data_IF_638953008369
#
_entry.id   IF_638953008369
#
_cell.length_a   1.000
_cell.length_b   1.000
_cell.length_c   1.000
_cell.angle_alpha   90.00
_cell.angle_beta   90.00
_cell.angle_gamma   90.00
#
_symmetry.space_group_name_H-M   'P 1'
#
loop_
_entity.id
_entity.type
_entity.pdbx_description
1 polymer ?
#
# COMPACT_ATOMS: atom_id res chain seq x y z
N UNK A 1 6.15 23.27 13.44
CA UNK A 1 5.48 22.22 12.28
C UNK A 1 6.34 21.30 11.44
N UNK A 2 6.17 20.27 11.36
CA UNK A 2 6.89 18.97 11.35
C UNK A 2 7.18 19.34 9.52
N UNK A 3 8.41 19.45 9.09
CA UNK A 3 8.57 19.54 7.74
C UNK A 3 9.30 17.78 7.52
N UNK A 4 8.64 17.99 6.36
CA UNK A 4 9.05 16.43 5.41
C UNK A 4 10.57 16.14 5.26
N UNK A 5 11.26 15.31 5.57
CA UNK A 5 12.73 15.01 5.70
C UNK A 5 12.56 13.42 4.37
N UNK A 6 13.70 13.14 4.49
CA UNK A 6 13.94 11.89 3.49
C UNK A 6 13.80 11.06 4.64
N UNK A 7 13.44 10.97 6.00
CA UNK A 7 12.87 9.70 6.50
C UNK A 7 11.81 9.21 6.47
N UNK A 8 10.95 10.29 5.92
CA UNK A 8 9.47 9.87 5.39
C UNK A 8 9.22 8.90 4.19
N UNK A 9 10.45 8.60 3.78
CA UNK A 9 10.70 7.75 2.21
C UNK A 9 10.85 5.92 2.86
N UNK A 10 10.06 5.77 1.93
CA UNK A 10 9.92 4.46 1.74
C UNK A 10 9.92 3.65 0.61
N UNK A 11 9.65 2.30 0.46
CA UNK A 11 9.30 1.85 -0.26
C UNK A 11 8.53 0.47 -0.11
N UNK A 12 7.31 0.20 -1.09
CA UNK A 12 6.08 -0.70 -1.52
C UNK A 12 7.18 -1.87 -2.33
N UNK A 13 7.21 -3.32 -1.28
CA UNK A 13 7.90 -4.26 -1.66
C UNK A 13 7.13 -4.74 -3.26
N UNK A 14 6.36 -4.22 -3.90
CA UNK A 14 5.69 -4.82 -5.22
C UNK A 14 6.50 -4.55 -6.49
N UNK A 15 7.64 -3.73 -6.43
CA UNK A 15 8.92 -4.21 -7.15
C UNK A 15 9.38 -5.63 -7.48
N UNK A 16 9.43 -5.80 -6.29
CA UNK A 16 10.38 -7.37 -6.27
C UNK A 16 9.43 -8.37 -6.50
N UNK A 17 7.81 -8.33 -6.33
CA UNK A 17 7.38 -9.54 -6.75
C UNK A 17 7.53 -10.18 -7.98
N UNK A 18 8.10 -11.47 -8.23
CA UNK A 18 8.50 -12.35 -9.79
C UNK A 18 10.09 -11.85 -9.49
N UNK A 19 10.81 -11.17 -9.14
CA UNK A 19 11.65 -10.95 -9.40
C UNK A 19 12.31 -11.20 -7.98
N UNK A 20 12.64 -10.39 -7.30
CA UNK A 20 13.45 -10.72 -5.84
C UNK A 20 12.57 -10.91 -4.66
N UNK A 21 11.80 -12.43 -5.27
CA UNK A 21 11.14 -12.49 -4.07
C UNK A 21 11.93 -13.47 -2.62
N UNK A 22 13.18 -13.52 -2.77
CA UNK A 22 14.64 -13.86 -1.32
C UNK A 22 14.36 -12.44 -0.48
N UNK A 23 14.45 -13.03 1.15
CA UNK A 23 14.72 -11.33 1.51
C UNK A 23 16.20 -11.22 1.59
N UNK A 24 17.14 -12.27 1.15
CA UNK A 24 18.29 -11.48 0.99
C UNK A 24 18.76 -10.71 0.10
N UNK A 25 17.97 -10.77 -0.87
CA UNK A 25 17.84 -9.72 -2.23
C UNK A 25 17.25 -8.63 -2.62
N UNK A 26 16.18 -8.72 -1.51
CA UNK A 26 15.26 -7.30 -1.86
C UNK A 26 15.35 -6.24 -0.38
N UNK A 27 16.29 -7.15 0.64
CA UNK A 27 16.92 -6.20 1.29
C UNK A 27 18.11 -5.93 1.16
N UNK A 28 19.30 -6.18 0.88
CA UNK A 28 19.92 -5.72 0.06
C UNK A 28 20.16 -4.55 -0.86
N UNK A 29 18.63 -4.84 -1.90
CA UNK A 29 18.62 -3.74 -3.02
C UNK A 29 17.98 -2.21 -1.73
N UNK A 30 16.75 -2.86 -1.12
CA UNK A 30 16.32 -1.56 0.07
C UNK A 30 17.69 -0.79 0.37
N UNK A 31 18.45 -1.70 1.23
CA UNK A 31 19.32 -0.71 1.92
C UNK A 31 20.70 -0.01 1.18
N UNK A 32 21.72 -1.30 0.27
CA UNK A 32 22.41 -0.81 -0.13
C UNK A 32 22.59 -0.28 -1.07
N UNK A 33 21.55 -0.21 -1.93
CA UNK A 33 21.30 -0.21 -3.33
C UNK A 33 20.64 1.61 -3.59
N UNK A 34 19.83 1.92 -2.59
CA UNK A 34 18.26 2.57 -2.81
C UNK A 34 18.76 3.63 -1.88
N UNK A 35 19.78 2.96 -0.60
CA UNK A 35 19.77 3.95 0.76
C UNK A 35 18.57 4.33 1.33
N UNK A 36 17.55 3.52 1.25
CA UNK A 36 15.81 3.20 2.33
C UNK A 36 16.35 1.98 3.45
N UNK A 37 15.68 2.40 4.55
CA UNK A 37 15.32 1.55 5.92
C UNK A 37 14.08 1.78 5.87
N UNK A 38 13.25 1.77 5.20
CA UNK A 38 11.55 1.80 5.46
C UNK A 38 10.99 0.69 4.33
N UNK A 39 9.97 -0.06 4.63
CA UNK A 39 9.43 -0.82 3.39
C UNK A 39 7.93 -1.15 4.07
N UNK A 40 6.75 -0.90 3.05
CA UNK A 40 5.39 -1.55 3.11
C UNK A 40 5.97 -2.76 2.83
N UNK A 41 5.22 -4.04 3.48
CA UNK A 41 5.55 -5.31 3.03
C UNK A 41 4.03 -5.83 2.37
N UNK A 42 4.34 -6.57 1.05
CA UNK A 42 3.50 -6.97 0.33
C UNK A 42 2.99 -8.42 0.55
N UNK A 43 1.94 -8.94 0.61
CA UNK A 43 1.52 -10.11 1.50
C UNK A 43 1.77 -11.31 -0.18
N UNK A 44 1.80 -10.41 -1.16
CA UNK A 44 2.54 -11.08 -2.58
C UNK A 44 4.08 -11.91 -2.52
N UNK A 45 4.70 -11.43 -1.57
CA UNK A 45 6.22 -11.84 -1.55
C UNK A 45 6.54 -12.96 -0.45
N UNK A 46 5.64 -12.63 0.45
CA UNK A 46 5.42 -14.25 1.19
C UNK A 46 3.60 -14.07 1.91
N UNK A 47 3.08 -14.87 0.92
CA UNK A 47 1.62 -15.09 1.21
C UNK A 47 1.16 -15.82 2.38
N UNK A 48 0.41 -15.48 3.71
CA UNK A 48 -0.07 -15.85 4.78
C UNK A 48 -0.79 -17.55 4.72
N UNK A 49 -1.28 -17.49 3.49
CA UNK A 49 -1.73 -19.18 2.85
C UNK A 49 -0.92 -20.02 3.14
N UNK A 50 0.82 -19.66 2.74
CA UNK A 50 1.26 -20.87 3.24
C UNK A 50 1.41 -21.66 4.67
N UNK A 51 0.85 -20.87 5.42
CA UNK A 51 0.91 -20.95 7.34
C UNK A 51 -0.35 -22.44 6.56
N UNK A 52 -1.10 -22.47 6.41
CA UNK A 52 -2.30 -23.74 6.42
C UNK A 52 -2.27 -24.87 5.55
N UNK A 53 -0.74 -24.44 4.77
CA UNK A 53 -0.48 -26.37 4.21
C UNK A 53 0.73 -26.79 4.24
N UNK A 54 1.72 -25.79 4.77
CA UNK A 54 3.25 -26.32 5.49
C UNK A 54 3.87 -25.04 6.49
N UNK A 55 3.16 -25.06 7.63
CA UNK A 55 3.48 -23.86 8.64
C UNK A 55 4.86 -24.18 9.05
N UNK A 56 5.46 -25.35 9.24
CA UNK A 56 6.86 -25.46 9.65
C UNK A 56 7.87 -24.71 8.06
N UNK A 57 7.31 -24.86 7.03
CA UNK A 57 8.11 -23.76 5.97
C UNK A 57 7.57 -22.48 6.22
N UNK A 58 6.18 -22.55 6.21
CA UNK A 58 5.68 -20.34 6.78
C UNK A 58 6.61 -20.33 7.96
N UNK A 59 6.98 -21.02 8.66
CA UNK A 59 7.48 -19.84 10.08
C UNK A 59 9.41 -20.41 9.43
N UNK A 60 9.73 -20.91 8.74
CA UNK A 60 11.30 -20.94 8.35
C UNK A 60 11.23 -19.26 7.72
N UNK A 61 10.30 -19.17 6.69
CA UNK A 61 10.36 -18.33 5.85
C UNK A 61 10.48 -16.53 6.57
N UNK A 62 9.27 -17.02 7.74
CA UNK A 62 9.16 -15.95 8.81
C UNK A 62 10.53 -15.54 9.65
N UNK A 63 11.21 -16.34 9.97
CA UNK A 63 12.70 -16.03 11.00
C UNK A 63 13.34 -15.77 9.96
N UNK A 64 13.64 -16.14 8.59
CA UNK A 64 14.95 -15.61 7.41
C UNK A 64 14.52 -14.12 7.26
N UNK A 65 13.11 -14.00 7.04
CA UNK A 65 12.95 -12.39 6.52
C UNK A 65 13.46 -11.78 7.77
N UNK A 66 13.45 -12.01 8.61
CA UNK A 66 13.19 -11.27 10.33
C UNK A 66 15.13 -11.07 10.37
N UNK A 67 15.83 -11.89 10.10
CA UNK A 67 16.93 -12.22 9.97
C UNK A 67 17.78 -11.40 9.02
N UNK A 68 16.91 -11.47 7.67
CA UNK A 68 17.54 -10.08 7.19
C UNK A 68 17.06 -9.02 7.69
N UNK A 69 15.94 -8.62 7.78
CA UNK A 69 15.48 -7.47 8.29
C UNK A 69 15.87 -6.54 9.45
N UNK A 70 16.64 -7.38 10.67
CA UNK A 70 17.45 -6.93 11.68
C UNK A 70 19.16 -6.50 11.20
N UNK A 71 19.36 -7.62 9.85
CA UNK A 71 21.07 -7.26 9.55
C UNK A 71 21.19 -6.05 8.72
N UNK A 72 20.09 -5.65 8.03
CA UNK A 72 19.90 -4.75 7.06
C UNK A 72 19.08 -2.90 7.93
N UNK A 73 18.86 -2.98 9.19
CA UNK A 73 18.25 -2.13 10.11
C UNK A 73 17.11 -1.51 9.12
N UNK A 74 16.36 -2.70 8.42
CA UNK A 74 14.77 -2.44 8.07
C UNK A 74 13.79 -2.30 8.74
N UNK A 75 13.02 -1.60 8.67
CA UNK A 75 11.96 -1.82 9.47
C UNK A 75 10.77 -1.37 8.42
N UNK A 76 9.68 -2.67 8.94
CA UNK A 76 8.72 -3.08 7.98
C UNK A 76 7.51 -2.03 9.04
N UNK A 77 7.27 -1.19 8.56
CA UNK A 77 6.08 0.17 8.61
C UNK A 77 4.79 -0.23 8.88
N UNK A 78 4.33 -1.06 7.61
CA UNK A 78 2.82 -1.52 7.07
C UNK A 78 3.26 -2.45 6.39
N UNK A 79 1.89 -3.19 6.63
CA UNK A 79 1.44 -4.58 5.28
C UNK A 79 0.60 -3.94 4.40
N UNK A 80 0.85 -4.61 3.59
CA UNK A 80 -0.28 -4.34 2.29
C UNK A 80 -0.51 -5.56 1.22
N UNK A 81 -1.59 -5.51 0.84
CA UNK A 81 -2.18 -6.88 -0.29
C UNK A 81 -1.59 -5.94 -1.65
N UNK A 82 -1.34 -6.63 -2.36
CA UNK A 82 -1.00 -6.37 -3.87
C UNK A 82 -1.76 -7.23 -4.79
N UNK A 83 -0.84 -7.13 -6.37
CA UNK A 83 -1.21 -7.52 -7.04
C UNK A 83 -2.35 -8.67 -7.31
N UNK A 84 -1.68 -9.91 -6.55
CA UNK A 84 -2.50 -11.31 -6.65
C UNK A 84 -2.98 -11.53 -5.31
N UNK A 85 -3.16 -10.68 -4.15
CA UNK A 85 -3.86 -10.79 -3.05
C UNK A 85 -4.68 -9.68 -3.16
N UNK A 86 -4.62 -8.49 -4.17
CA UNK A 86 -5.67 -7.39 -4.26
C UNK A 86 -7.13 -8.44 -4.81
N UNK A 87 -8.03 -9.15 -4.23
CA UNK A 87 -8.76 -9.51 -4.70
C UNK A 87 -10.26 -8.88 -4.32
N UNK A 88 -11.81 -9.48 -3.86
CA UNK A 88 -12.85 -9.02 -3.82
C UNK A 88 -13.18 -9.26 -2.85
N UNK A 89 -12.20 -10.10 -2.12
CA UNK A 89 -12.49 -10.72 -0.46
C UNK A 89 -13.62 -10.27 0.19
N UNK A 90 -13.82 -8.73 1.37
CA UNK A 90 -15.02 -8.97 1.85
C UNK A 90 -16.38 -8.42 1.05
N UNK A 91 -15.98 -7.92 -0.28
CA UNK A 91 -17.22 -7.46 -1.14
C UNK A 91 -17.39 -8.39 -2.37
N UNK A 92 -16.77 -9.78 -1.67
CA UNK A 92 -16.88 -10.96 -2.79
C UNK A 92 -18.38 -11.40 -2.54
N UNK A 93 -19.38 -11.60 -3.56
CA UNK A 93 -21.08 -11.85 -3.13
C UNK A 93 -20.70 -13.16 -2.81
N UNK A 94 -20.01 -14.76 -2.46
CA UNK A 94 -20.33 -15.57 -1.81
C UNK A 94 -19.56 -15.45 -0.17
N UNK A 95 -20.27 -15.44 0.59
CA UNK A 95 -20.35 -15.84 1.93
C UNK A 95 -18.95 -16.79 2.29
N UNK A 96 -18.98 -18.27 1.56
CA UNK A 96 -17.81 -18.81 1.94
C UNK A 96 -16.30 -18.20 1.82
N UNK A 97 -16.26 -17.13 0.64
CA UNK A 97 -15.13 -16.61 0.41
C UNK A 97 -14.64 -15.22 0.99
N UNK A 98 -16.02 -15.05 1.37
CA UNK A 98 -15.15 -13.33 2.37
C UNK A 98 -14.72 -14.19 3.55
N UNK A 99 -15.50 -15.65 4.42
CA UNK A 99 -15.00 -16.19 5.17
C UNK A 99 -13.12 -16.81 5.34
N UNK A 100 -13.27 -17.16 4.03
CA UNK A 100 -11.92 -17.54 4.27
C UNK A 100 -10.41 -16.50 3.88
N UNK A 101 -10.96 -15.23 3.42
CA UNK A 101 -10.96 -14.41 3.36
C UNK A 101 -10.56 -13.60 4.78
N UNK A 102 -10.74 -13.75 5.29
CA UNK A 102 -11.09 -12.99 7.01
C UNK A 102 -10.04 -14.19 7.71
N UNK A 103 -10.34 -15.28 7.31
CA UNK A 103 -8.73 -16.15 8.17
C UNK A 103 -7.39 -15.79 7.48
N UNK A 104 -7.04 -15.44 6.26
CA UNK A 104 -6.23 -14.88 5.39
C UNK A 104 -5.85 -13.73 6.16
N UNK A 105 -6.49 -12.94 6.27
CA UNK A 105 -6.52 -11.34 7.21
C UNK A 105 -5.92 -11.49 8.18
N UNK A 106 -6.80 -12.84 9.13
CA UNK A 106 -6.10 -12.50 10.24
C UNK A 106 -5.05 -13.37 10.41
N UNK A 107 -4.28 -14.45 9.84
CA UNK A 107 -2.99 -14.64 9.44
C UNK A 107 -1.86 -13.39 9.08
N UNK A 108 -2.40 -12.85 8.43
CA UNK A 108 -1.82 -12.19 7.42
C UNK A 108 -1.13 -10.59 8.65
N UNK A 109 -2.21 -10.02 9.71
CA UNK A 109 -2.03 -9.60 10.59
C UNK A 109 -1.14 -10.08 11.72
N UNK A 110 -1.08 -10.99 11.63
CA UNK A 110 -0.16 -11.98 12.52
C UNK A 110 1.29 -11.60 11.97
N UNK A 111 1.63 -12.11 10.63
CA UNK A 111 2.22 -12.10 9.99
C UNK A 111 3.24 -11.24 10.25
N UNK A 112 2.57 -9.67 10.11
CA UNK A 112 3.01 -8.42 10.14
C UNK A 112 3.31 -8.10 11.28
N UNK A 113 2.66 -8.44 12.56
CA UNK A 113 3.54 -7.84 14.17
C UNK A 113 4.68 -8.85 14.35
N UNK A 114 4.62 -10.38 13.70
CA UNK A 114 6.08 -10.67 13.34
C UNK A 114 7.09 -9.72 13.25
N UNK A 115 6.55 -9.55 12.14
CA UNK A 115 7.91 -8.26 11.36
C UNK A 115 7.55 -6.75 11.55
N UNK A 116 7.04 -6.81 13.25
CA UNK A 116 7.10 -5.09 13.48
C UNK A 116 6.40 -3.87 13.03
N UNK A 117 5.39 -4.22 12.33
CA UNK A 117 4.35 -3.47 11.42
C UNK A 117 3.28 -2.77 12.50
N UNK A 118 3.19 -1.91 12.36
CA UNK A 118 2.41 -0.54 13.43
C UNK A 118 0.95 -0.78 12.38
N UNK A 119 0.99 -0.92 11.31
CA UNK A 119 -0.19 -0.47 10.33
C UNK A 119 -0.32 -2.16 9.03
N UNK A 120 -1.64 -2.43 8.69
CA UNK A 120 -1.80 -3.05 7.83
C UNK A 120 -3.15 -2.91 6.95
N UNK A 121 -3.41 -3.12 5.53
CA UNK A 121 -4.50 -2.44 5.21
C UNK A 121 -4.61 -3.44 3.88
N UNK A 122 -5.66 -2.82 3.19
CA UNK A 122 -5.78 -3.11 1.40
C UNK A 122 -6.75 -2.14 0.67
N UNK A 123 -7.33 -2.65 -0.39
CA UNK A 123 -8.71 -1.78 -0.70
C UNK A 123 -9.36 -1.65 0.01
N UNK A 124 -10.81 -1.51 0.04
CA UNK A 124 -11.78 -1.39 0.88
C UNK A 124 -12.68 -2.87 0.29
N UNK A 125 -13.29 -2.79 -1.08
CA UNK A 125 -13.53 -4.13 -1.87
C UNK A 125 -13.63 -3.56 -3.23
N UNK A 126 -13.52 -4.66 -3.80
CA UNK A 126 -14.25 -4.80 -5.34
C UNK A 126 -15.18 -5.10 -5.58
N UNK A 127 -15.93 -4.64 -6.71
CA UNK A 127 -17.14 -5.38 -6.75
C UNK A 127 -16.81 -6.10 -8.37
N UNK A 128 -17.27 -7.57 -8.19
CA UNK A 128 -17.75 -7.95 -9.57
C UNK A 128 -18.37 -7.32 -10.34
N UNK A 129 -18.25 -7.14 -11.51
CA UNK A 129 -19.67 -6.79 -12.61
C UNK A 129 -21.39 -7.15 -12.31
N UNK A 130 -20.97 -8.31 -11.45
CA UNK A 130 -22.66 -8.64 -11.28
C UNK A 130 -23.06 -8.16 -9.95
N UNK A 131 -22.18 -8.22 -9.44
CA UNK A 131 -22.62 -7.55 -7.87
C UNK A 131 -22.74 -6.09 -7.69
N UNK A 132 -22.50 -5.43 -8.59
CA UNK A 132 -22.61 -3.69 -9.05
C UNK A 132 -24.20 -3.82 -8.05
N UNK A 133 -25.23 -4.81 -8.98
CA UNK A 133 -26.68 -4.93 -8.78
C UNK A 133 -27.20 -4.62 -7.02
N UNK A 134 -25.81 -5.14 -6.16
CA UNK A 134 -26.06 -5.57 -4.87
C UNK A 134 -24.75 -4.94 -4.12
N UNK A 135 -24.14 -3.41 -4.88
CA UNK A 135 -23.50 -3.08 -4.01
C UNK A 135 -23.46 -2.53 -2.65
N UNK A 136 -24.65 -2.00 -2.28
CA UNK A 136 -24.70 -1.43 -0.92
C UNK A 136 -25.33 -2.81 0.21
N UNK A 137 -25.61 -3.39 -0.45
CA UNK A 137 -25.26 -4.95 0.49
C UNK A 137 -24.17 -5.21 0.98
N UNK A 138 -23.56 -5.15 0.18
CA UNK A 138 -22.09 -5.70 0.00
C UNK A 138 -20.97 -5.19 0.98
N UNK A 139 -21.40 -3.60 0.76
CA UNK A 139 -20.87 -2.22 1.21
C UNK A 139 -20.99 -2.87 2.68
N UNK A 140 -22.21 -2.46 3.20
CA UNK A 140 -22.46 -2.74 4.73
C UNK A 140 -21.72 -4.26 5.42
N UNK A 141 -21.92 -5.58 4.31
CA UNK A 141 -21.32 -6.63 4.86
C UNK A 141 -19.68 -6.03 4.79
N UNK A 142 -19.28 -5.65 4.15
CA UNK A 142 -17.50 -5.20 3.88
C UNK A 142 -17.30 -4.62 4.95
N UNK A 143 -18.25 -3.68 5.66
CA UNK A 143 -17.55 -2.46 7.10
C UNK A 143 -17.70 -3.79 8.22
N UNK A 144 -18.64 -4.49 8.30
CA UNK A 144 -18.96 -5.44 9.27
C UNK A 144 -17.74 -6.75 9.42
N UNK A 145 -16.99 -6.98 8.29
CA UNK A 145 -15.97 -8.05 8.52
C UNK A 145 -14.92 -6.88 8.85
N UNK A 146 -14.62 -5.41 8.14
CA UNK A 146 -13.30 -4.49 8.66
C UNK A 146 -13.69 -3.95 9.98
N UNK A 147 -14.89 -4.24 10.49
CA UNK A 147 -15.15 -4.13 11.87
C UNK A 147 -14.59 -4.92 12.74
N UNK A 148 -14.80 -6.67 12.55
CA UNK A 148 -14.04 -7.62 13.11
C UNK A 148 -12.92 -7.57 13.25
N UNK A 149 -12.33 -7.28 12.33
CA UNK A 149 -10.57 -7.56 11.97
C UNK A 149 -9.98 -6.35 12.78
N UNK A 150 -10.66 -5.05 13.18
CA UNK A 150 -10.12 -4.20 13.85
C UNK A 150 -10.20 -4.71 15.25
N UNK A 151 -10.95 -5.37 15.91
CA UNK A 151 -10.91 -6.09 16.83
C UNK A 151 -9.63 -6.92 17.13
N UNK A 152 -9.13 -7.32 16.08
CA UNK A 152 -7.93 -8.62 16.20
C UNK A 152 -7.21 -7.94 15.94
N UNK A 153 -6.92 -6.62 15.22
CA UNK A 153 -5.38 -5.69 14.76
C UNK A 153 -5.57 -5.09 16.47
N UNK A 154 -6.24 -4.20 16.97
CA UNK A 154 -5.83 -4.08 18.32
C UNK A 154 -5.71 -5.08 19.13
N UNK A 155 -6.56 -6.49 19.27
CA UNK A 155 -5.50 -7.16 20.33
C UNK A 155 -4.01 -7.87 20.04
N UNK A 156 -3.53 -7.43 18.62
CA UNK A 156 -2.49 -7.63 18.24
C UNK A 156 -1.35 -6.50 18.54
N UNK A 157 -1.82 -5.16 19.05
CA UNK A 157 -1.60 -4.37 18.72
C UNK A 157 -0.89 -3.25 17.80
N UNK A 158 -1.96 -3.09 16.55
CA UNK A 158 -1.36 -2.45 15.29
C UNK A 158 -2.07 -0.77 15.94
N UNK A 159 -1.42 -0.17 15.86
CA UNK A 159 -1.73 2.00 15.73
C UNK A 159 -2.78 1.97 14.65
N UNK A 160 -3.02 1.36 13.73
CA UNK A 160 -3.79 1.60 13.09
C UNK A 160 -4.20 0.24 11.63
N UNK A 161 -5.31 1.00 11.24
CA UNK A 161 -5.60 -0.09 9.62
C UNK A 161 -5.82 1.30 8.38
N UNK A 162 -5.38 0.44 7.30
CA UNK A 162 -5.76 1.45 6.56
C UNK A 162 -6.44 1.24 5.00
N UNK A 163 -7.03 2.04 4.37
CA UNK A 163 -7.21 1.26 3.06
C UNK A 163 -7.19 2.55 1.81
N UNK A 164 -6.88 1.83 0.78
CA UNK A 164 -6.21 1.95 -0.43
C UNK A 164 -8.14 2.72 -1.39
N UNK A 165 -7.72 4.42 -1.66
CA UNK A 165 -8.79 4.48 -2.62
C UNK A 165 -8.42 4.16 -3.84
N UNK A 166 -9.27 3.51 -4.75
CA UNK A 166 -9.17 3.69 -6.59
C UNK A 166 -9.61 3.54 -6.83
N UNK A 167 -9.75 5.09 -7.98
CA UNK A 167 -10.82 5.83 -8.88
C UNK A 167 -10.84 4.70 -9.86
N UNK A 168 -11.47 3.75 -9.45
CA UNK A 168 -12.63 2.81 -10.59
C UNK A 168 -13.78 2.49 -10.23
N UNK A 169 -14.74 2.38 -11.30
CA UNK A 169 -16.19 2.56 -11.06
C UNK A 169 -16.46 0.97 -10.26
N UNK A 170 -15.38 -0.25 -10.02
CA UNK A 170 -16.02 -1.16 -9.40
C UNK A 170 -15.72 -1.35 -8.01
N UNK A 171 -14.99 -0.07 -7.57
CA UNK A 171 -14.20 0.35 -6.00
C UNK A 171 -15.05 0.76 -5.40
N UNK A 172 -15.12 1.08 -4.00
CA UNK A 172 -16.08 2.15 -3.53
C UNK A 172 -15.29 3.31 -3.22
N UNK A 173 -14.22 3.05 -3.10
CA UNK A 173 -13.58 4.46 -2.97
C UNK A 173 -13.01 5.65 -3.88
N UNK A 174 -13.84 5.19 -5.53
CA UNK A 174 -13.77 5.63 -6.42
C UNK A 174 -13.71 7.25 -6.98
N UNK A 175 -14.24 7.89 -5.45
CA UNK A 175 -14.47 9.17 -5.52
C UNK A 175 -13.98 9.85 -4.07
N UNK A 176 -13.50 11.12 -4.01
CA UNK A 176 -13.18 11.91 -2.88
C UNK A 176 -14.26 12.02 -1.88
N UNK A 177 -15.19 11.89 -1.95
CA UNK A 177 -16.52 12.02 -1.11
C UNK A 177 -16.76 10.28 -1.32
N UNK A 178 -16.72 9.44 -1.74
CA UNK A 178 -17.09 7.91 -1.38
C UNK A 178 -16.11 7.97 -0.89
N UNK A 179 -14.78 8.02 -0.77
CA UNK A 179 -13.86 7.87 0.01
C UNK A 179 -13.90 8.52 1.63
N UNK A 180 -13.90 9.66 1.95
CA UNK A 180 -14.54 10.28 3.49
C UNK A 180 -15.49 9.36 3.86
N UNK A 181 -16.81 9.22 3.22
CA UNK A 181 -17.96 8.41 3.59
C UNK A 181 -17.21 6.90 3.79
N UNK A 182 -16.56 6.35 3.75
CA UNK A 182 -16.02 5.27 4.04
C UNK A 182 -15.61 5.11 4.88
N UNK A 183 -14.45 5.87 4.71
CA UNK A 183 -13.48 6.50 6.44
C UNK A 183 -14.11 6.91 7.15
N UNK A 184 -15.49 7.65 7.60
CA UNK A 184 -16.19 8.04 8.22
C UNK A 184 -17.06 6.45 8.81
N UNK A 185 -17.70 5.96 8.23
CA UNK A 185 -18.10 4.76 8.58
C UNK A 185 -16.85 3.90 8.98
N UNK A 186 -16.07 3.68 8.37
CA UNK A 186 -15.09 2.65 9.21
C UNK A 186 -14.53 3.24 10.67
N UNK A 187 -14.38 4.46 10.68
CA UNK A 187 -13.73 4.89 11.78
C UNK A 187 -15.39 4.99 13.30
N UNK A 188 -16.37 5.03 12.71
CA UNK A 188 -17.29 4.33 13.50
C UNK A 188 -17.33 3.12 14.03
N UNK A 189 -17.33 1.87 13.61
CA UNK A 189 -17.15 0.71 13.75
C UNK A 189 -16.41 -0.11 14.33
N UNK A 190 -14.88 0.15 14.26
CA UNK A 190 -13.51 0.06 14.25
C UNK A 190 -13.38 -0.02 15.59
N UNK A 191 -12.47 -1.14 16.14
CA UNK A 191 -11.87 -1.02 17.43
C UNK A 191 -10.73 -0.39 17.59
N UNK A 192 -9.93 0.19 16.43
CA UNK A 192 -8.82 1.09 16.02
C UNK A 192 -9.07 1.96 14.69
N UNK A 193 -8.56 3.02 15.26
CA UNK A 193 -8.35 3.87 14.12
C UNK A 193 -7.99 3.39 12.68
N UNK A 194 -8.92 3.73 11.57
CA UNK A 194 -8.70 3.82 9.79
C UNK A 194 -8.17 5.10 9.52
N UNK A 195 -6.82 4.85 8.65
CA UNK A 195 -6.26 5.69 8.05
C UNK A 195 -6.53 5.39 6.26
N UNK A 196 -5.67 6.62 5.40
CA UNK A 196 -5.60 6.15 3.88
C UNK A 196 -4.38 6.12 3.67
N UNK A 197 -3.85 5.07 3.06
CA UNK A 197 -2.80 5.14 1.94
C UNK A 197 -3.28 5.45 0.67
N UNK A 198 -2.75 6.96 0.00
CA UNK A 198 -3.52 7.60 -0.88
C UNK A 198 -2.35 7.43 -2.15
N UNK A 199 -2.64 6.96 -2.79
CA UNK A 199 -1.70 6.96 -4.31
C UNK A 199 -1.91 8.10 -5.34
N UNK A 200 -0.93 8.89 -5.70
CA UNK A 200 -0.99 9.83 -6.00
C UNK A 200 -1.49 9.46 -8.00
N UNK A 201 -0.95 8.80 -8.45
CA UNK A 201 -1.30 7.65 -9.38
C UNK A 201 -2.53 7.18 -9.89
N UNK A 202 -3.46 6.93 -8.51
CA UNK A 202 -4.60 6.80 -8.86
C UNK A 202 -5.21 7.12 -9.07
N UNK A 203 -5.25 8.73 -8.54
CA UNK A 203 -6.69 9.70 -9.08
C UNK A 203 -7.02 10.25 -10.39
N UNK A 204 -5.78 10.11 -11.73
CA UNK A 204 -5.40 10.50 -12.61
C UNK A 204 -6.26 9.17 -13.61
N UNK A 205 -6.38 8.19 -13.36
CA UNK A 205 -6.65 6.84 -13.87
C UNK A 205 -7.43 6.98 -14.37
N UNK A 206 -9.01 7.00 -14.35
CA UNK A 206 -10.47 6.99 -15.41
C UNK A 206 -11.21 8.19 -15.89
N UNK A 207 -10.69 9.69 -15.09
CA UNK A 207 -11.68 10.36 -14.76
C UNK A 207 -11.17 11.84 -14.83
N UNK A 208 -9.83 11.74 -15.54
CA UNK A 208 -9.08 12.68 -15.66
C UNK A 208 -9.08 13.76 -14.26
N UNK A 209 -9.23 12.84 -12.98
CA UNK A 209 -9.10 13.52 -12.24
C UNK A 209 -7.78 14.18 -11.51
N UNK A 210 -7.70 15.03 -10.49
CA UNK A 210 -5.82 16.21 -10.81
C UNK A 210 -5.91 15.25 -9.18
N UNK A 211 -4.62 14.44 -9.04
CA UNK A 211 -4.62 14.21 -7.80
C UNK A 211 -4.08 15.00 -6.94
N UNK A 212 -3.63 16.26 -7.17
CA UNK A 212 -3.83 17.53 -6.47
C UNK A 212 -4.91 17.88 -5.47
N UNK A 213 -6.25 17.37 -6.29
CA UNK A 213 -7.72 17.85 -5.54
C UNK A 213 -7.71 16.67 -4.45
N UNK A 214 -7.08 15.58 -4.30
CA UNK A 214 -7.22 14.37 -3.69
C UNK A 214 -6.13 15.01 -2.67
N UNK A 215 -5.15 15.05 -2.74
CA UNK A 215 -3.83 15.25 -1.73
C UNK A 215 -4.45 16.87 -1.05
N UNK A 216 -5.33 17.53 -1.67
CA UNK A 216 -6.27 18.80 -0.74
C UNK A 216 -7.08 18.17 0.24
N UNK A 217 -7.87 17.92 -0.25
CA UNK A 217 -9.02 16.85 0.70
C UNK A 217 -8.71 16.15 1.51
N UNK A 218 -7.64 14.82 1.09
CA UNK A 218 -7.44 14.05 2.10
C UNK A 218 -6.35 13.56 2.61
N UNK A 219 -5.53 14.30 2.29
CA UNK A 219 -3.93 14.26 2.67
C UNK A 219 -4.21 14.21 4.55
N UNK A 220 -5.01 15.17 5.59
CA UNK A 220 -4.87 15.03 6.69
C UNK A 220 -5.19 14.12 7.52
N UNK A 221 -6.00 13.15 6.42
CA UNK A 221 -6.45 11.66 6.93
C UNK A 221 -5.51 10.21 6.48
N UNK A 222 -4.72 10.65 5.83
CA UNK A 222 -3.70 10.00 4.80
C UNK A 222 -2.31 9.48 5.84
N UNK A 223 -1.81 8.59 6.53
CA UNK A 223 -1.24 7.78 6.92
C UNK A 223 0.25 7.77 6.24
N UNK A 224 -0.37 7.05 4.89
CA UNK A 224 0.63 6.69 3.70
C UNK A 224 -0.01 7.53 2.91
N UNK A 225 1.06 7.73 1.81
CA UNK A 225 1.56 8.10 0.00
C UNK A 225 2.24 7.30 -0.51
N UNK A 226 1.48 7.20 -1.66
CA UNK A 226 2.05 5.93 -2.45
C UNK A 226 2.62 6.72 -3.50
N UNK A 227 3.99 6.95 -3.92
CA UNK A 227 4.27 7.52 -5.02
C UNK A 227 4.88 6.84 -6.63
N UNK A 228 3.80 6.70 -7.34
CA UNK A 228 4.42 6.35 -8.45
C UNK A 228 4.08 7.51 -9.77
N UNK A 229 4.84 7.56 -11.13
CA UNK A 229 5.01 8.55 -11.72
C UNK A 229 3.86 7.97 -12.36
N UNK A 230 3.14 8.74 -13.14
CA UNK A 230 1.87 8.24 -14.41
C UNK A 230 1.75 9.57 -15.26
N UNK A 231 1.10 9.10 -16.33
CA UNK A 231 0.56 9.75 -16.98
C UNK A 231 -1.05 10.23 -17.28
N UNK A 232 -1.38 11.09 -17.59
CA UNK A 232 -3.06 11.58 -17.61
C UNK A 232 -3.96 10.57 -17.57
N UNK A 233 -4.87 9.85 -17.78
CA UNK A 233 -5.87 8.89 -17.90
C UNK A 233 -4.98 7.57 -17.33
N UNK A 234 -3.94 7.16 -16.56
CA UNK A 234 -3.56 5.86 -16.61
C UNK A 234 -2.88 5.95 -15.11
N UNK A 235 -2.72 4.91 -14.44
CA UNK A 235 -2.18 4.42 -13.45
C UNK A 235 -0.49 3.38 -13.94
N UNK A 236 0.15 3.88 -14.08
CA UNK A 236 1.42 3.08 -14.38
C UNK A 236 2.78 2.73 -13.86
N UNK A 237 2.21 3.38 -12.47
CA UNK A 237 3.39 2.62 -11.61
C UNK A 237 4.38 2.72 -11.96
N UNK A 238 4.95 3.82 -12.74
CA UNK A 238 6.25 4.11 -13.45
C UNK A 238 7.39 4.73 -12.64
N UNK A 239 8.78 4.30 -13.02
CA UNK A 239 9.94 4.98 -11.59
C UNK A 239 9.88 6.52 -12.32
N UNK A 240 10.59 7.23 -11.04
CA UNK A 240 10.72 8.69 -11.66
C UNK A 240 11.86 9.25 -12.24
N UNK A 241 12.30 8.54 -13.12
CA UNK A 241 13.32 9.12 -14.13
C UNK A 241 13.22 10.32 -14.81
N UNK A 242 14.46 10.52 -15.45
CA UNK A 242 13.78 11.41 -16.48
C UNK A 242 13.36 11.60 -17.41
N UNK A 243 13.03 9.99 -18.57
CA UNK A 243 12.40 9.49 -19.34
C UNK A 243 10.77 10.09 -18.78
N UNK A 244 10.52 9.63 -17.58
CA UNK A 244 8.66 9.20 -17.34
C UNK A 244 8.33 10.23 -16.62
N UNK A 245 9.40 11.59 -16.01
CA UNK A 245 8.98 12.96 -15.60
C UNK A 245 8.68 13.48 -16.78
N UNK A 246 9.07 13.85 -17.56
CA UNK A 246 8.88 14.35 -19.40
C UNK A 246 7.54 14.47 -19.58
N UNK A 247 6.94 12.80 -19.72
CA UNK A 247 5.69 13.34 -19.93
C UNK A 247 4.22 12.88 -18.71
N UNK A 248 5.31 12.54 -17.26
CA UNK A 248 4.41 12.42 -16.18
C UNK A 248 3.67 13.63 -15.73
N UNK A 249 2.91 13.34 -14.79
CA UNK A 249 2.17 14.32 -14.24
C UNK A 249 2.58 14.42 -12.51
N UNK A 250 3.15 13.66 -11.98
CA UNK A 250 3.25 13.68 -10.70
C UNK A 250 4.26 14.29 -10.30
N UNK A 251 4.31 15.56 -9.33
CA UNK A 251 5.11 16.25 -9.33
C UNK A 251 5.61 16.54 -7.79
N UNK A 252 7.08 15.84 -6.74
CA UNK A 252 6.96 16.08 -5.24
C UNK A 252 7.74 17.24 -5.20
N UNK A 253 7.62 18.24 -5.72
CA UNK A 253 7.58 19.79 -5.44
C UNK A 253 6.47 20.54 -5.23
N UNK A 254 5.27 19.99 -5.62
CA UNK A 254 3.50 20.34 -5.03
C UNK A 254 3.68 19.27 -4.12
N UNK A 255 3.80 18.12 -3.88
CA UNK A 255 3.10 17.56 -2.66
C UNK A 255 4.00 17.36 -1.45
N UNK A 256 5.34 17.93 -1.82
CA UNK A 256 6.03 18.26 -0.12
C UNK A 256 5.44 19.65 0.06
N UNK A 257 5.24 20.66 -0.51
CA UNK A 257 4.80 21.92 -0.46
C UNK A 257 3.58 21.87 0.64
N UNK A 258 2.92 21.00 -0.42
CA UNK A 258 1.19 20.85 0.28
C UNK A 258 1.11 20.23 2.36
N UNK A 259 2.10 18.76 2.00
CA UNK A 259 2.33 18.53 3.26
C UNK A 259 2.52 19.37 4.32
N UNK A 260 4.17 20.01 3.88
CA UNK A 260 4.54 21.36 5.06
C UNK A 260 3.86 22.15 5.28
N UNK A 261 2.72 22.65 4.22
CA UNK A 261 1.96 24.00 4.25
C UNK A 261 0.71 23.19 5.43
N UNK A 262 0.41 22.44 5.42
CA UNK A 262 -0.46 21.26 6.10
C UNK A 262 0.27 20.73 7.42
N UNK A 263 1.47 21.04 7.56
CA UNK A 263 1.98 20.41 8.60
C UNK A 263 2.08 19.24 9.13
N UNK A 264 2.00 17.98 8.45
CA UNK A 264 1.79 16.66 7.72
C UNK A 264 2.90 16.07 7.16
N UNK A 265 2.65 14.83 8.10
CA UNK A 265 4.25 13.90 7.92
C UNK A 265 4.05 12.65 8.16
N UNK A 266 3.56 12.28 6.79
CA UNK A 266 2.85 10.82 6.40
C UNK A 266 4.31 9.87 5.82
N UNK A 267 4.31 8.53 6.06
CA UNK A 267 5.14 8.55 4.87
C UNK A 267 4.93 8.10 3.28
N UNK A 268 5.67 8.05 2.49
CA UNK A 268 6.12 8.43 1.30
C UNK A 268 6.86 6.96 0.84
N UNK A 269 5.88 5.96 0.19
CA UNK A 269 6.56 4.99 -0.23
C UNK A 269 6.00 5.18 -1.71
N UNK A 270 7.50 4.68 -2.20
CA UNK A 270 7.40 4.36 -3.53
C UNK A 270 6.73 2.79 -4.28
N UNK A 271 5.75 3.50 -4.64
CA UNK A 271 5.07 1.64 -5.66
C UNK A 271 5.19 1.59 -6.93
N UNK A 272 6.33 1.37 -6.90
CA UNK A 272 6.54 1.49 -8.51
C UNK A 272 6.96 -0.04 -8.85
N UNK A 273 6.08 -0.33 -10.08
CA UNK A 273 5.79 -1.75 -10.33
C UNK A 273 6.57 -1.92 -11.55
N UNK A 274 6.94 -3.18 -12.00
CA UNK A 274 8.38 -3.56 -12.75
C UNK A 274 7.67 -4.64 -13.55
N UNK A 275 5.88 -5.31 -13.23
CA UNK A 275 5.58 -6.69 -13.72
C UNK A 275 5.59 -6.75 -14.96
N UNK A 276 5.35 -7.83 -15.78
CA UNK A 276 4.69 -7.61 -17.07
C UNK A 276 5.39 -6.81 -18.19
N UNK A 277 6.39 -6.33 -17.39
CA UNK A 277 7.45 -5.71 -18.14
C UNK A 277 8.77 -6.61 -18.24
N UNK A 278 9.39 -6.10 -19.87
CA UNK A 278 10.84 -7.13 -20.04
C UNK A 278 12.35 -6.66 -19.52
N UNK A 279 11.71 -5.40 -18.65
CA UNK A 279 13.27 -4.78 -18.25
C UNK A 279 14.08 -5.71 -17.42
N UNK A 280 15.12 -5.63 -17.79
CA UNK A 280 16.29 -6.32 -16.96
C UNK A 280 16.54 -5.64 -15.16
N UNK A 281 17.18 -6.98 -14.47
CA UNK A 281 17.12 -6.38 -13.43
C UNK A 281 17.83 -5.01 -13.16
N UNK A 282 19.23 -4.95 -13.85
CA UNK A 282 20.04 -3.85 -13.50
C UNK A 282 19.16 -2.65 -13.71
N UNK A 283 18.51 -2.48 -14.93
CA UNK A 283 17.57 -1.60 -15.07
C UNK A 283 16.64 -1.20 -14.07
N UNK A 284 15.74 -2.02 -14.01
CA UNK A 284 15.19 -2.15 -12.42
C UNK A 284 15.47 -1.42 -11.26
N UNK A 285 16.99 -1.80 -10.80
CA UNK A 285 17.31 -1.14 -10.17
C UNK A 285 18.37 0.26 -9.95
N UNK A 286 18.62 0.48 -11.41
CA UNK A 286 18.61 2.00 -11.49
C UNK A 286 17.42 3.20 -11.39
N UNK A 287 15.99 2.49 -12.03
CA UNK A 287 15.23 3.10 -12.10
C UNK A 287 14.80 3.57 -10.82
N UNK A 288 14.66 2.63 -9.97
CA UNK A 288 14.68 2.29 -8.24
C UNK A 288 15.53 3.66 -7.68
N UNK A 289 16.43 3.62 -8.31
CA UNK A 289 17.85 4.28 -7.21
C UNK A 289 17.48 5.73 -7.65
N UNK A 290 17.21 5.90 -8.96
CA UNK A 290 16.89 7.35 -10.15
C UNK A 290 15.72 7.92 -9.31
N UNK A 291 14.47 6.92 -9.07
CA UNK A 291 13.38 7.67 -8.78
C UNK A 291 13.67 8.12 -6.75
N UNK A 292 14.33 7.39 -6.05
CA UNK A 292 14.75 8.04 -4.77
C UNK A 292 15.60 9.13 -4.95
N UNK A 293 16.74 9.13 -5.81
CA UNK A 293 17.91 10.62 -5.53
C UNK A 293 17.08 11.27 -6.09
N UNK A 294 16.25 11.42 -7.11
CA UNK A 294 15.43 12.52 -7.54
C UNK A 294 14.42 12.85 -6.19
N UNK A 295 13.50 12.13 -6.01
CA UNK A 295 12.94 12.72 -4.43
C UNK A 295 13.63 13.21 -3.20
N UNK A 296 14.78 12.52 -2.63
CA UNK A 296 15.94 12.90 -2.07
C UNK A 296 16.36 14.43 -1.90
N UNK A 297 15.56 14.96 -3.66
CA UNK A 297 16.67 16.40 -3.89
C UNK A 297 15.40 17.39 -3.40
N UNK A 298 14.30 16.73 -2.97
CA UNK A 298 13.16 18.01 -2.62
C UNK A 298 12.83 17.89 -1.57
N UNK A 299 13.71 16.54 -0.38
CA UNK A 299 13.74 16.96 0.94
C UNK A 299 15.21 17.11 1.31
N UNK A 300 14.81 18.50 2.82
CA UNK A 300 16.18 19.08 3.33
C UNK A 300 16.24 17.12 4.40
#
# INVERSE_FOLDING_TARGET
MQKMTQDNLGINLGFANNRFPEPETWTDIVSEKLGLNKVQFVADILNPMLKQYDEKYYESQIKKTIECLEKHDIQVTSMMTSSFTRVNHFSHPDNGYRKIWFIWFCDFLEMGKKFGAKSAGSHFGILTTNSLKVKDKLYSIALEYWSKLSIIARDLGYEYLFFEPMSIDREYGNTIENTQQILSDLNNVSSIPFKLCLDVGHAPHSSQRDYREWLDKLSKDSAIIHLQQTVLNSSNHSPFTKEYNETGVVDPEYIINILNDKGLSPELDFEISFREKEEVEPTVIRDLKESVEYWKSFLK
#
